data_IF_898147523341
#
_entry.id   IF_898147523341
#
_cell.length_a   1.000
_cell.length_b   1.000
_cell.length_c   1.000
_cell.angle_alpha   90.00
_cell.angle_beta   90.00
_cell.angle_gamma   90.00
#
_symmetry.space_group_name_H-M   'P 1'
#
loop_
_entity.id
_entity.type
_entity.pdbx_description
1 polymer ?
#
# COMPACT_ATOMS: atom_id res chain seq x y z
N UNK A 1 11.20 8.88 13.56
CA UNK A 1 11.00 9.14 12.20
C UNK A 1 9.46 10.16 11.91
N UNK A 2 9.32 10.58 10.82
CA UNK A 2 8.04 11.33 10.97
C UNK A 2 7.19 10.43 10.57
N UNK A 3 5.81 10.69 11.02
CA UNK A 3 4.88 9.85 11.06
C UNK A 3 3.87 10.44 9.67
N UNK A 4 3.71 9.76 8.24
CA UNK A 4 2.89 9.70 7.38
C UNK A 4 1.78 10.31 7.31
N UNK A 5 0.96 9.56 8.65
CA UNK A 5 -0.45 9.66 9.47
C UNK A 5 -0.24 11.37 9.54
N UNK A 6 0.42 11.97 10.05
CA UNK A 6 0.52 13.83 10.41
C UNK A 6 0.85 14.50 9.26
N UNK A 7 1.45 14.18 8.41
CA UNK A 7 1.74 14.27 6.83
C UNK A 7 0.13 14.71 5.97
N UNK A 8 -0.33 12.89 6.06
CA UNK A 8 -2.01 12.90 5.63
C UNK A 8 -3.16 13.94 6.01
N UNK A 9 -2.55 13.82 7.24
CA UNK A 9 -3.77 14.91 8.61
C UNK A 9 -3.81 16.46 8.36
N UNK A 10 -2.77 16.73 7.98
CA UNK A 10 -2.02 18.13 7.80
C UNK A 10 -1.35 18.73 6.30
N UNK A 11 -1.46 18.01 5.59
CA UNK A 11 -0.57 18.35 4.51
C UNK A 11 -0.10 19.60 3.98
N UNK A 12 -0.80 20.66 4.08
CA UNK A 12 -0.64 22.22 4.25
C UNK A 12 0.49 22.74 5.08
N UNK A 13 0.48 22.36 6.24
CA UNK A 13 1.14 22.70 7.32
C UNK A 13 2.83 22.15 6.93
N UNK A 14 3.09 20.63 6.63
CA UNK A 14 3.72 20.14 5.99
C UNK A 14 4.73 20.87 4.71
N UNK A 15 3.48 21.34 3.75
CA UNK A 15 4.03 22.20 2.84
C UNK A 15 4.97 23.12 3.46
N UNK A 16 4.39 24.08 3.90
CA UNK A 16 4.49 25.47 4.43
C UNK A 16 6.17 25.22 5.29
N UNK A 17 6.02 24.40 5.78
CA UNK A 17 6.91 23.99 6.47
C UNK A 17 8.21 23.71 5.60
N UNK A 18 8.02 22.91 4.33
CA UNK A 18 9.26 22.48 3.14
C UNK A 18 10.08 24.16 2.64
N UNK A 19 8.86 24.52 2.43
CA UNK A 19 8.93 26.05 1.59
C UNK A 19 9.85 27.11 2.64
N UNK A 20 9.45 27.20 3.92
CA UNK A 20 10.50 28.14 4.71
C UNK A 20 11.47 27.63 5.12
N UNK A 21 11.65 26.38 4.81
CA UNK A 21 12.81 25.66 5.22
C UNK A 21 14.22 25.85 4.10
N UNK A 22 13.81 25.98 2.66
CA UNK A 22 14.68 26.82 1.75
C UNK A 22 16.22 25.34 0.96
N UNK A 23 16.12 24.48 1.50
CA UNK A 23 16.98 23.97 1.05
C UNK A 23 16.87 22.03 1.30
N UNK A 24 17.17 21.88 0.13
CA UNK A 24 16.97 20.20 -0.10
C UNK A 24 15.70 19.03 -0.08
N UNK A 25 14.46 19.70 0.13
CA UNK A 25 13.32 19.13 0.31
C UNK A 25 12.29 19.94 -0.90
N UNK A 26 11.81 19.54 -2.00
CA UNK A 26 10.48 19.90 -2.79
C UNK A 26 9.01 19.79 -2.32
N UNK A 27 8.37 20.92 -1.72
CA UNK A 27 6.94 20.57 -1.81
C UNK A 27 6.11 19.84 -2.11
N UNK A 28 6.53 19.03 -3.09
CA UNK A 28 5.96 18.56 -4.24
C UNK A 28 6.45 16.18 -3.00
N UNK A 29 7.45 16.48 -2.46
CA UNK A 29 7.69 15.49 -1.59
C UNK A 29 6.49 15.68 -1.15
N UNK A 30 6.07 16.09 -0.37
CA UNK A 30 4.44 15.89 0.24
C UNK A 30 3.38 15.26 -0.53
N UNK A 31 2.96 15.43 -1.60
CA UNK A 31 2.04 15.08 -2.57
C UNK A 31 2.49 13.71 -2.85
N UNK A 32 3.58 13.70 -3.29
CA UNK A 32 4.56 12.24 -3.89
C UNK A 32 3.97 11.26 -2.76
N UNK A 33 4.75 11.66 -1.43
CA UNK A 33 3.90 10.86 -0.04
C UNK A 33 2.85 10.43 -0.01
N UNK A 34 1.73 11.30 0.13
CA UNK A 34 0.05 11.34 -0.24
C UNK A 34 -0.36 10.18 -1.31
N UNK A 35 0.47 10.22 -2.05
CA UNK A 35 -0.27 9.29 -3.04
C UNK A 35 0.39 8.17 -3.22
N UNK A 36 1.60 8.15 -2.73
CA UNK A 36 2.23 6.65 -2.46
C UNK A 36 1.19 5.69 -1.52
N UNK A 37 0.82 7.09 -0.31
CA UNK A 37 0.38 6.07 0.46
C UNK A 37 -1.03 5.52 0.06
N UNK A 38 -1.55 6.27 -0.47
CA UNK A 38 -3.02 6.14 -0.94
C UNK A 38 -3.09 5.04 -1.77
N UNK A 39 -1.58 4.70 -2.99
CA UNK A 39 -1.60 3.28 -3.51
C UNK A 39 -1.41 2.15 -2.80
N UNK A 40 -0.35 2.44 -1.71
CA UNK A 40 -0.50 1.14 -0.65
C UNK A 40 -1.45 0.92 -0.26
N UNK A 41 -2.55 1.88 0.64
CA UNK A 41 -3.99 1.48 1.06
C UNK A 41 -4.53 0.49 0.20
N UNK A 42 -4.87 1.00 -1.05
CA UNK A 42 -5.17 0.18 -2.31
C UNK A 42 -5.12 -1.06 -2.33
N UNK A 43 -3.36 -0.84 -2.48
CA UNK A 43 -3.40 -2.36 -2.69
C UNK A 43 -3.20 -3.24 -1.70
N UNK A 44 -3.38 -2.90 -0.31
CA UNK A 44 -3.30 -3.90 1.00
C UNK A 44 -5.05 -3.89 0.56
N UNK A 45 -5.84 -2.98 0.21
CA UNK A 45 -7.35 -3.55 0.32
C UNK A 45 -7.37 -4.74 -0.78
N UNK A 46 -7.01 -4.40 -1.79
CA UNK A 46 -7.14 -5.74 -3.11
C UNK A 46 -6.41 -7.16 -2.43
N UNK A 47 -4.99 -7.11 -1.85
CA UNK A 47 -4.45 -8.11 -1.32
C UNK A 47 -5.38 -9.06 -0.50
N UNK A 48 -6.26 -8.06 0.80
CA UNK A 48 -6.81 -8.89 1.21
C UNK A 48 -8.19 -9.16 0.62
N UNK A 49 -8.93 -8.54 -0.26
CA UNK A 49 -10.05 -9.14 -1.08
C UNK A 49 -9.25 -10.68 -1.90
N UNK A 50 -8.33 -10.52 -2.52
CA UNK A 50 -7.89 -11.67 -3.19
C UNK A 50 -7.70 -12.59 -2.49
N UNK A 51 -7.35 -12.46 -0.76
CA UNK A 51 -7.00 -13.17 0.06
C UNK A 51 -8.05 -14.09 0.58
N UNK A 52 -9.06 -13.29 0.47
CA UNK A 52 -10.30 -13.63 0.62
C UNK A 52 -11.10 -14.35 0.02
N UNK A 53 -11.24 -14.37 -1.00
CA UNK A 53 -11.49 -14.56 -2.57
C UNK A 53 -11.42 -16.32 -2.71
N UNK A 54 -9.67 -15.95 -2.70
CA UNK A 54 -9.03 -17.26 -3.03
C UNK A 54 -9.39 -18.77 -1.57
N UNK A 55 -9.81 -18.01 -0.28
CA UNK A 55 -10.24 -18.77 0.83
C UNK A 55 -11.38 -19.30 0.48
N UNK A 56 -12.33 -18.39 0.28
CA UNK A 56 -13.63 -18.50 -0.36
C UNK A 56 -13.55 -19.73 -1.43
N UNK A 57 -12.83 -20.07 -1.89
CA UNK A 57 -13.02 -20.91 -3.27
C UNK A 57 -12.39 -22.01 -2.85
N UNK A 58 -11.31 -21.96 -2.14
CA UNK A 58 -10.53 -23.03 -1.43
C UNK A 58 -11.27 -23.31 -1.13
N UNK A 59 -12.34 -23.38 0.03
CA UNK A 59 -13.41 -24.01 0.86
C UNK A 59 -14.35 -24.82 -0.17
N UNK A 60 -14.72 -24.47 -1.31
CA UNK A 60 -15.70 -25.08 -2.10
C UNK A 60 -15.25 -26.36 -2.90
N UNK A 61 -13.83 -25.95 -3.37
CA UNK A 61 -13.03 -27.12 -4.02
C UNK A 61 -13.52 -28.64 -3.41
N UNK A 62 -13.17 -28.83 -2.02
CA UNK A 62 -13.50 -30.36 -1.44
C UNK A 62 -14.90 -30.69 -1.97
N UNK A 63 -15.77 -29.70 -1.52
CA UNK A 63 -17.51 -29.95 -2.05
C UNK A 63 -17.87 -30.18 -3.30
N UNK A 64 -17.01 -29.44 -4.66
CA UNK A 64 -17.32 -29.77 -5.68
C UNK A 64 -16.58 -31.32 -5.89
N UNK A 65 -15.66 -31.29 -5.82
CA UNK A 65 -14.58 -33.08 -5.52
C UNK A 65 -15.48 -34.13 -5.40
N UNK A 66 -16.59 -33.81 -4.32
CA UNK A 66 -17.51 -34.99 -3.96
C UNK A 66 -18.46 -34.88 -4.34
N UNK A 67 -18.84 -34.16 -5.10
CA UNK A 67 -20.02 -33.92 -6.24
C UNK A 67 -19.66 -34.23 -7.90
N UNK A 68 -18.57 -34.75 -7.91
CA UNK A 68 -18.03 -35.40 -9.23
C UNK A 68 -17.91 -34.37 -10.49
N UNK A 69 -18.03 -32.79 -9.24
CA UNK A 69 -17.03 -31.73 -10.71
C UNK A 69 -15.96 -31.67 -11.23
N UNK A 70 -16.11 -31.22 -12.12
CA UNK A 70 -14.71 -30.82 -12.39
C UNK A 70 -14.23 -29.45 -12.01
N UNK A 71 -12.93 -29.42 -11.59
CA UNK A 71 -12.55 -28.09 -10.78
C UNK A 71 -10.99 -27.54 -11.32
N UNK A 72 -10.52 -28.18 -12.61
CA UNK A 72 -9.25 -27.85 -13.26
C UNK A 72 -9.72 -26.16 -13.44
N UNK A 73 -10.84 -25.78 -14.03
CA UNK A 73 -10.67 -24.11 -14.39
C UNK A 73 -10.57 -23.47 -12.43
N UNK A 74 -11.18 -23.84 -11.86
CA UNK A 74 -11.34 -23.53 -10.27
C UNK A 74 -9.59 -23.23 -9.72
N UNK A 75 -9.22 -24.41 -10.06
CA UNK A 75 -7.52 -24.78 -10.15
C UNK A 75 -6.55 -23.44 -11.07
N UNK A 76 -6.69 -23.24 -12.09
CA UNK A 76 -6.11 -22.11 -12.56
C UNK A 76 -6.32 -20.67 -12.27
N UNK A 77 -7.32 -20.47 -11.87
CA UNK A 77 -7.80 -18.88 -11.43
C UNK A 77 -7.52 -19.34 -10.22
N UNK A 78 -7.42 -19.96 -9.02
CA UNK A 78 -6.49 -19.71 -7.67
C UNK A 78 -5.13 -19.61 -8.11
N UNK A 79 -4.46 -20.15 -8.96
CA UNK A 79 -3.30 -20.19 -9.12
C UNK A 79 -3.18 -18.57 -9.78
N UNK A 80 -3.88 -17.80 -10.53
CA UNK A 80 -3.66 -16.69 -11.37
C UNK A 80 -3.91 -15.73 -9.98
N UNK A 81 -5.08 -15.98 -9.09
CA UNK A 81 -4.96 -15.23 -7.47
C UNK A 81 -4.01 -15.08 -6.83
N UNK A 82 -3.31 -16.33 -6.76
CA UNK A 82 -1.99 -16.21 -6.19
C UNK A 82 -0.58 -15.45 -6.58
N UNK A 83 -0.66 -15.70 -8.31
CA UNK A 83 0.46 -14.74 -8.71
C UNK A 83 0.41 -13.23 -8.61
N UNK A 84 -0.99 -12.97 -8.45
CA UNK A 84 -1.81 -11.21 -8.35
C UNK A 84 -1.07 -10.82 -6.80
N UNK A 85 -1.49 -12.16 -6.50
CA UNK A 85 -1.46 -11.68 -4.44
C UNK A 85 0.40 -11.22 -4.35
N UNK A 86 1.19 -11.72 -5.21
CA UNK A 86 2.22 -11.68 -5.22
C UNK A 86 3.08 -10.60 -6.21
N UNK A 87 2.51 -9.78 -6.69
CA UNK A 87 2.68 -8.87 -7.45
C UNK A 87 2.58 -8.10 -7.07
N UNK A 88 1.38 -7.86 -6.24
CA UNK A 88 0.96 -6.71 -5.24
C UNK A 88 1.52 -6.83 -3.96
N UNK A 89 2.00 -7.89 -3.47
CA UNK A 89 2.76 -7.45 -2.21
C UNK A 89 4.38 -6.89 -2.90
N UNK A 90 5.10 -7.65 -3.91
CA UNK A 90 5.88 -6.72 -3.94
C UNK A 90 5.97 -5.15 -4.20
N UNK A 91 4.37 -4.75 -5.27
CA UNK A 91 4.29 -3.11 -5.56
C UNK A 91 3.90 -2.36 -4.14
N UNK A 92 3.68 -3.07 -3.01
CA UNK A 92 3.38 -2.94 -1.68
C UNK A 92 4.74 -2.39 -1.03
N UNK A 93 5.93 -3.28 -1.65
CA UNK A 93 7.49 -3.25 -0.87
C UNK A 93 7.79 -2.28 -1.57
N UNK A 94 7.69 -1.95 -2.96
CA UNK A 94 8.25 -0.85 -3.38
C UNK A 94 7.72 0.26 -3.24
N UNK A 95 6.22 0.39 -2.91
CA UNK A 95 5.67 1.64 -2.63
C UNK A 95 6.15 2.26 -0.79
N UNK A 96 6.38 1.24 -0.31
CA UNK A 96 6.26 1.78 1.14
C UNK A 96 8.44 2.21 0.92
N UNK A 97 8.95 1.30 0.25
CA UNK A 97 10.67 1.89 -0.16
C UNK A 97 10.93 3.42 -0.31
N UNK A 98 9.59 3.98 -1.20
CA UNK A 98 9.89 5.04 -1.95
C UNK A 98 8.83 6.03 -1.06
N UNK A 99 8.15 5.32 -0.29
CA UNK A 99 7.70 6.31 0.78
C UNK A 99 8.51 6.90 1.95
N UNK A 100 9.62 5.81 2.44
CA UNK A 100 10.26 5.47 3.71
C UNK A 100 11.56 6.61 3.51
N UNK A 101 11.91 6.67 1.51
CA UNK A 101 13.21 6.97 1.26
C UNK A 101 13.00 8.51 1.22
N UNK A 102 11.78 8.88 0.80
CA UNK A 102 11.39 10.42 1.02
C UNK A 102 11.29 11.12 2.14
N UNK A 103 10.72 10.10 3.10
CA UNK A 103 10.33 10.23 4.66
C UNK A 103 11.80 9.88 5.63
N UNK A 104 12.62 9.60 4.78
CA UNK A 104 13.65 10.39 5.53
C UNK A 104 14.68 11.31 5.19
N UNK A 105 14.11 11.84 4.12
CA UNK A 105 14.99 13.49 3.51
C UNK A 105 14.00 14.46 3.97
N UNK A 106 12.64 13.65 4.27
CA UNK A 106 12.12 15.18 4.89
C UNK A 106 12.27 15.65 6.37
N UNK A 107 12.84 16.73 6.37
CA UNK A 107 13.29 17.53 7.83
C UNK A 107 12.35 17.73 8.66
N UNK A 108 12.89 17.17 10.17
CA UNK A 108 12.00 17.32 11.09
C UNK A 108 11.13 18.34 11.23
N UNK A 109 9.83 18.31 11.17
CA UNK A 109 8.98 19.51 11.99
C UNK A 109 9.24 19.85 12.74
N UNK A 110 9.57 21.73 13.36
CA UNK A 110 9.60 22.65 14.54
C UNK A 110 8.67 21.48 15.34
N UNK A 111 9.17 21.41 16.52
CA UNK A 111 7.64 21.13 17.61
C UNK A 111 7.70 22.32 18.19
N UNK A 112 6.37 23.17 17.68
CA UNK A 112 5.54 23.82 18.05
C UNK A 112 5.99 23.96 20.16
N UNK A 113 6.98 23.84 20.88
CA UNK A 113 7.12 24.53 22.14
C UNK A 113 7.14 25.92 22.23
N UNK A 114 6.66 26.56 22.02
CA UNK A 114 6.56 27.86 23.44
C UNK A 114 7.27 28.96 22.31
#
# INVERSE_FOLDING_TARGET
MLDIRKIRENPEMYRNVMENRGEGVDPKDIDTVIELDKKRRNYLVEVEALKAERNKVSAEIPKLKKEGKDVSGILKEMKSIGDKIKDLDNDLRETKEKIDFIMLRLPNVPNKIV
#
